data_IF_955142441151
#
_entry.id   IF_955142441151
#
_cell.length_a   1.000
_cell.length_b   1.000
_cell.length_c   1.000
_cell.angle_alpha   90.00
_cell.angle_beta   90.00
_cell.angle_gamma   90.00
#
_symmetry.space_group_name_H-M   'P 1'
#
loop_
_entity.id
_entity.type
_entity.pdbx_description
1 polymer ?
#
# COMPACT_ATOMS: atom_id res chain seq x y z
N UNK A 1 -19.79 41.35 -31.95
CA UNK A 1 -18.98 40.60 -32.27
C UNK A 1 -18.35 39.49 -31.16
N UNK A 2 -18.57 38.50 -31.35
CA UNK A 2 -18.58 37.43 -29.61
C UNK A 2 -16.55 37.06 -30.16
N UNK A 3 -16.02 37.38 -29.56
CA UNK A 3 -14.73 37.29 -30.00
C UNK A 3 -14.17 35.77 -29.28
N UNK A 4 -13.78 34.97 -30.49
CA UNK A 4 -13.62 33.32 -30.20
C UNK A 4 -12.34 33.33 -30.01
N UNK A 5 -11.41 34.26 -29.73
CA UNK A 5 -10.17 34.15 -28.91
C UNK A 5 -10.06 33.47 -27.82
N UNK A 6 -11.41 34.06 -26.64
CA UNK A 6 -11.32 34.13 -25.29
C UNK A 6 -12.19 32.50 -25.19
N UNK A 7 -12.52 31.71 -26.00
CA UNK A 7 -12.80 30.60 -25.97
C UNK A 7 -11.54 29.21 -25.89
N UNK A 8 -11.18 29.95 -26.65
CA UNK A 8 -9.73 28.71 -26.98
C UNK A 8 -9.05 28.91 -25.88
N UNK A 9 -8.57 30.00 -24.95
CA UNK A 9 -7.83 29.75 -23.87
C UNK A 9 -8.65 29.02 -22.40
N UNK A 10 -9.45 29.33 -22.47
CA UNK A 10 -10.21 28.54 -21.32
C UNK A 10 -10.08 26.76 -21.86
N UNK A 11 -10.32 25.89 -23.05
CA UNK A 11 -10.28 25.00 -23.54
C UNK A 11 -8.55 24.14 -22.85
N UNK A 12 -7.90 25.22 -23.49
CA UNK A 12 -6.40 24.76 -23.07
C UNK A 12 -5.86 24.44 -21.20
N UNK A 13 -6.44 25.09 -20.43
CA UNK A 13 -6.49 25.09 -19.17
C UNK A 13 -6.60 23.97 -18.24
N UNK A 14 -7.57 23.25 -19.02
CA UNK A 14 -8.67 22.15 -18.37
C UNK A 14 -7.20 20.72 -18.56
N UNK A 15 -6.21 21.10 -19.93
CA UNK A 15 -5.25 19.55 -20.48
C UNK A 15 -4.67 19.48 -19.51
N UNK A 16 -4.22 20.11 -18.62
CA UNK A 16 -2.97 20.59 -17.66
C UNK A 16 -3.41 20.19 -15.90
N UNK A 17 -4.42 19.99 -15.93
CA UNK A 17 -4.68 19.48 -14.56
C UNK A 17 -4.30 18.03 -14.64
N UNK A 18 -2.90 18.00 -13.59
CA UNK A 18 -2.68 16.37 -13.29
C UNK A 18 -4.08 15.94 -12.58
N UNK A 19 -4.21 14.68 -13.18
CA UNK A 19 -5.16 13.59 -13.03
C UNK A 19 -5.23 13.47 -11.57
N UNK A 20 -5.91 13.51 -10.77
CA UNK A 20 -6.38 13.10 -9.10
C UNK A 20 -6.26 11.74 -9.35
N UNK A 21 -5.75 10.85 -9.57
CA UNK A 21 -6.19 9.62 -9.45
C UNK A 21 -5.64 9.17 -7.88
N UNK A 22 -6.81 9.13 -6.84
CA UNK A 22 -6.50 8.71 -5.60
C UNK A 22 -6.05 7.32 -5.47
N UNK A 23 -5.10 6.78 -5.63
CA UNK A 23 -4.88 4.94 -5.40
C UNK A 23 -5.89 4.68 -4.50
N UNK A 24 -5.86 3.14 -5.45
CA UNK A 24 -6.84 2.49 -5.22
C UNK A 24 -6.64 1.32 -4.37
N UNK A 25 -7.23 1.19 -3.67
CA UNK A 25 -6.76 -0.28 -2.96
C UNK A 25 -7.52 -1.71 -3.05
N UNK A 26 -7.18 -3.18 -3.54
CA UNK A 26 -7.72 -3.74 -3.49
C UNK A 26 -7.05 -5.10 -2.13
N UNK A 27 -7.96 -5.69 -1.82
CA UNK A 27 -7.64 -7.04 -1.62
C UNK A 27 -8.39 -8.24 -1.71
N UNK A 28 -7.67 -9.40 -1.97
CA UNK A 28 -8.13 -10.80 -2.35
C UNK A 28 -8.01 -11.82 -1.06
N UNK A 29 -8.84 -12.47 -0.72
CA UNK A 29 -8.68 -13.42 0.62
C UNK A 29 -8.30 -15.13 -1.06
N UNK A 30 -6.93 -14.99 -1.57
CA UNK A 30 -7.20 -16.07 -2.72
C UNK A 30 -6.83 -17.70 -1.88
N UNK A 31 -6.66 -17.69 -0.34
CA UNK A 31 -6.57 -18.80 0.17
C UNK A 31 -7.74 -19.28 1.56
N UNK A 32 -8.50 -19.23 0.86
CA UNK A 32 -10.03 -19.12 1.24
C UNK A 32 -10.47 -20.35 2.31
N UNK A 33 -9.70 -21.61 1.63
CA UNK A 33 -9.73 -23.14 1.57
C UNK A 33 -8.81 -23.44 2.72
N UNK A 34 -8.36 -22.41 3.40
CA UNK A 34 -6.99 -22.56 4.07
C UNK A 34 -6.98 -22.36 5.81
N UNK A 35 -6.58 -23.00 6.87
CA UNK A 35 -6.64 -22.51 8.13
C UNK A 35 -6.52 -20.85 8.41
N UNK A 36 -5.23 -20.57 7.76
CA UNK A 36 -4.77 -19.13 7.62
C UNK A 36 -6.18 -18.03 7.06
N UNK A 37 -6.27 -18.68 5.68
CA UNK A 37 -7.79 -17.99 4.91
C UNK A 37 -9.18 -17.85 5.48
N UNK A 38 -9.13 -18.78 6.57
CA UNK A 38 -10.14 -18.92 7.48
C UNK A 38 -10.27 -17.35 8.32
N UNK A 39 -9.11 -17.63 9.21
CA UNK A 39 -8.84 -17.08 10.62
C UNK A 39 -8.68 -15.13 10.24
N UNK A 40 -7.87 -15.41 8.64
CA UNK A 40 -7.92 -13.83 8.12
C UNK A 40 -9.90 -13.40 7.82
N UNK A 41 -10.62 -14.18 7.14
CA UNK A 41 -11.60 -13.68 7.10
C UNK A 41 -12.05 -13.54 8.55
N UNK A 42 -12.05 -14.06 9.63
CA UNK A 42 -12.93 -14.30 11.21
C UNK A 42 -12.06 -13.47 11.42
N UNK A 43 -10.75 -12.96 11.70
CA UNK A 43 -10.64 -11.88 12.56
C UNK A 43 -9.86 -10.67 12.22
N UNK A 44 -9.85 -10.12 10.65
CA UNK A 44 -8.91 -8.64 9.69
C UNK A 44 -10.27 -9.08 8.83
N UNK A 45 -10.61 -9.54 7.86
CA UNK A 45 -11.38 -9.51 6.33
C UNK A 45 -10.80 -8.30 6.19
N UNK A 46 -11.11 -8.09 4.58
CA UNK A 46 -11.49 -7.24 3.50
C UNK A 46 -11.71 -6.19 3.39
N UNK A 47 -12.50 -5.40 4.20
CA UNK A 47 -13.15 -4.37 4.71
C UNK A 47 -11.89 -3.80 5.30
N UNK A 48 -11.68 -4.22 6.57
CA UNK A 48 -10.31 -3.39 7.64
C UNK A 48 -9.46 -3.59 6.56
N UNK A 49 -8.77 -4.66 5.79
CA UNK A 49 -7.40 -4.25 4.88
C UNK A 49 -7.33 -3.06 3.87
N UNK A 50 -8.54 -2.89 3.28
CA UNK A 50 -8.68 -2.07 2.46
C UNK A 50 -8.79 -0.54 3.26
N UNK A 51 -9.29 -0.19 4.75
CA UNK A 51 -9.40 0.35 5.09
C UNK A 51 -8.07 0.90 6.08
N UNK A 52 -7.19 -0.12 6.32
CA UNK A 52 -6.05 0.14 6.95
C UNK A 52 -4.60 0.63 5.97
N UNK A 53 -5.16 0.06 4.64
CA UNK A 53 -4.43 -0.11 3.84
C UNK A 53 -4.19 1.75 3.33
N UNK A 54 -5.46 2.33 2.81
CA UNK A 54 -5.40 3.75 3.06
C UNK A 54 -5.14 4.45 3.88
N UNK A 55 -5.22 4.27 5.48
CA UNK A 55 -4.43 4.86 6.37
C UNK A 55 -3.10 4.65 6.31
N UNK A 56 -3.00 3.61 6.01
CA UNK A 56 -1.41 3.40 6.36
C UNK A 56 -0.23 4.38 4.78
N UNK A 57 -1.04 4.51 3.96
CA UNK A 57 -0.40 4.88 2.60
C UNK A 57 -0.07 6.83 3.31
N UNK A 58 -1.39 7.22 3.71
CA UNK A 58 -1.67 8.53 4.41
C UNK A 58 -0.13 8.99 5.21
N UNK A 59 -0.39 7.99 6.24
CA UNK A 59 0.89 7.91 7.02
C UNK A 59 2.20 7.66 6.63
N UNK A 60 2.37 7.32 5.77
CA UNK A 60 3.78 7.13 5.07
C UNK A 60 4.06 8.22 4.26
N UNK A 61 3.02 8.85 3.43
CA UNK A 61 3.03 10.03 3.05
C UNK A 61 3.59 11.32 3.98
N UNK A 62 2.97 11.05 4.92
CA UNK A 62 3.27 12.20 6.05
C UNK A 62 4.76 11.73 6.44
N UNK A 63 5.27 10.84 7.24
CA UNK A 63 6.40 10.25 7.80
C UNK A 63 7.41 10.55 6.40
N UNK A 64 7.30 10.51 5.43
CA UNK A 64 8.48 10.79 4.77
C UNK A 64 8.02 11.67 3.66
N UNK A 65 7.27 12.85 4.26
CA UNK A 65 7.25 14.16 3.56
C UNK A 65 6.63 14.38 2.22
N UNK A 66 5.97 13.08 1.51
CA UNK A 66 5.81 13.07 0.05
C UNK A 66 4.28 13.79 -0.20
N UNK A 67 3.95 15.45 0.57
CA UNK A 67 2.98 16.21 0.44
C UNK A 67 1.98 15.84 -0.95
N UNK A 68 3.05 15.96 -2.10
CA UNK A 68 3.05 16.41 -3.19
C UNK A 68 3.01 15.10 -4.13
N UNK A 69 2.14 15.60 -5.35
CA UNK A 69 2.01 14.53 -6.03
C UNK A 69 3.81 14.33 -7.14
N UNK A 70 4.54 15.38 -7.03
CA UNK A 70 5.54 15.28 -7.44
C UNK A 70 6.71 14.68 -6.95
N UNK A 71 6.20 14.25 -5.35
CA UNK A 71 6.89 13.97 -4.53
C UNK A 71 6.50 12.41 -4.18
N UNK A 72 5.96 11.80 -4.92
CA UNK A 72 5.18 10.66 -4.96
C UNK A 72 5.71 9.73 -5.63
N UNK A 73 5.61 8.38 -5.45
CA UNK A 73 5.67 7.41 -6.39
C UNK A 73 4.63 7.01 -7.15
N UNK A 74 4.59 7.25 -8.35
CA UNK A 74 3.03 7.57 -9.53
C UNK A 74 2.74 5.26 -9.43
N UNK A 75 1.97 5.45 -8.31
CA UNK A 75 1.20 4.08 -7.68
C UNK A 75 -0.47 4.05 -8.26
N UNK A 76 -0.98 3.76 -9.19
CA UNK A 76 -2.01 3.96 -9.29
C UNK A 76 -3.40 2.96 -8.05
N UNK A 77 -2.56 1.66 -8.16
CA UNK A 77 -3.15 0.60 -7.35
C UNK A 77 -2.33 -0.19 -6.45
N UNK A 78 -2.80 -0.86 -5.39
CA UNK A 78 -2.03 -1.51 -4.30
C UNK A 78 -2.93 -2.57 -3.94
N UNK A 79 -2.50 -3.76 -4.93
CA UNK A 79 -3.13 -5.28 -4.62
C UNK A 79 -2.54 -5.99 -3.72
N UNK A 80 -3.19 -6.25 -2.58
CA UNK A 80 -2.92 -7.17 -1.47
C UNK A 80 -3.86 -8.46 -1.62
N UNK A 81 -3.19 -9.50 -1.96
CA UNK A 81 -3.49 -10.97 -1.57
C UNK A 81 -3.28 -11.93 -0.51
N UNK A 82 -4.01 -12.38 0.22
CA UNK A 82 -3.77 -13.66 1.18
C UNK A 82 -3.48 -15.13 0.06
N UNK A 83 -2.21 -15.32 0.29
CA UNK A 83 -1.76 -16.48 -0.26
C UNK A 83 -1.02 -17.46 0.66
N UNK A 84 -1.38 -18.59 -0.17
CA UNK A 84 -0.52 -20.17 0.83
C UNK A 84 0.56 -20.06 0.26
N UNK A 85 1.56 -19.71 0.76
CA UNK A 85 2.76 -20.37 0.56
C UNK A 85 3.93 -20.23 2.28
N UNK A 86 4.79 -20.67 1.88
CA UNK A 86 5.71 -20.93 3.24
C UNK A 86 7.15 -20.11 2.86
N UNK A 87 7.77 -19.64 4.09
CA UNK A 87 8.72 -18.71 4.17
C UNK A 87 8.42 -17.13 4.99
N UNK A 88 8.37 -16.21 4.31
CA UNK A 88 8.06 -14.89 5.05
C UNK A 88 6.79 -14.53 4.99
N UNK A 89 6.32 -14.04 6.61
CA UNK A 89 5.28 -13.39 6.92
C UNK A 89 4.06 -12.62 6.08
N UNK A 90 5.04 -12.16 4.76
CA UNK A 90 4.63 -10.94 3.97
C UNK A 90 5.41 -10.97 3.08
N UNK A 91 5.65 -10.82 1.60
CA UNK A 91 6.39 -10.10 0.82
C UNK A 91 6.14 -9.28 -0.58
N UNK A 92 6.44 -8.09 -0.21
CA UNK A 92 6.40 -6.82 -1.43
C UNK A 92 7.08 -6.94 -2.66
N UNK A 93 6.50 -7.02 -3.89
CA UNK A 93 6.75 -7.38 -5.45
C UNK A 93 6.11 -5.79 -5.73
N UNK A 94 6.63 -5.12 -5.98
CA UNK A 94 6.31 -3.53 -6.84
C UNK A 94 5.25 -2.97 -6.19
N UNK A 95 3.91 -3.03 -6.82
CA UNK A 95 2.52 -2.91 -6.10
C UNK A 95 1.66 -3.85 -5.63
N UNK A 96 2.25 -5.18 -5.48
CA UNK A 96 1.35 -6.12 -4.76
C UNK A 96 2.13 -6.83 -3.84
N UNK A 97 1.15 -6.86 -2.77
CA UNK A 97 1.31 -7.02 -1.51
C UNK A 97 1.30 -9.02 -1.29
N UNK A 98 1.78 -9.54 -0.70
CA UNK A 98 0.89 -11.45 -0.75
C UNK A 98 1.80 -11.62 1.21
N UNK A 99 0.41 -12.01 1.65
CA UNK A 99 0.77 -12.11 3.14
C UNK A 99 0.10 -13.61 3.21
N UNK A 100 1.53 -14.64 3.87
CA UNK A 100 1.13 -15.91 4.11
C UNK A 100 0.01 -16.54 4.69
N UNK A 101 -1.04 -17.09 4.27
CA UNK A 101 -2.11 -17.91 5.01
C UNK A 101 -1.33 -18.52 5.80
N UNK A 102 0.13 -19.65 5.68
CA UNK A 102 0.42 -19.89 6.88
C UNK A 102 0.73 -19.35 7.78
N UNK A 103 1.52 -18.43 7.63
CA UNK A 103 1.42 -17.59 8.77
C UNK A 103 0.64 -16.60 10.07
N UNK A 104 -0.54 -16.52 9.28
CA UNK A 104 -1.45 -15.95 9.90
C UNK A 104 -2.33 -17.12 10.62
N UNK A 105 -2.28 -18.56 10.06
CA UNK A 105 -2.76 -19.75 10.75
C UNK A 105 -2.17 -19.96 11.79
N UNK A 106 -0.64 -19.70 11.79
CA UNK A 106 0.31 -20.29 13.03
C UNK A 106 0.55 -19.47 14.32
N UNK A 107 0.36 -17.77 13.76
CA UNK A 107 0.25 -16.66 14.92
C UNK A 107 -0.25 -16.92 15.97
N UNK A 108 0.14 -16.98 17.29
CA UNK A 108 -0.08 -16.50 18.19
C UNK A 108 -0.05 -15.56 18.84
N UNK A 109 -1.14 -14.65 19.31
CA UNK A 109 -1.35 -13.15 19.87
C UNK A 109 -2.34 -12.51 19.09
N UNK A 110 -2.55 -11.60 19.30
CA UNK A 110 -3.48 -10.35 18.30
C UNK A 110 -2.94 -10.13 17.03
N UNK A 111 -3.40 -11.07 16.23
CA UNK A 111 -3.53 -11.25 14.77
C UNK A 111 -3.53 -10.03 14.22
N UNK A 112 -4.89 -9.54 14.90
CA UNK A 112 -5.04 -7.66 13.76
C UNK A 112 -3.79 -7.24 13.99
N UNK A 113 -3.25 -6.45 15.05
CA UNK A 113 -2.15 -6.14 15.14
C UNK A 113 -0.93 -6.47 14.91
N UNK A 114 -0.97 -7.39 14.48
CA UNK A 114 0.44 -8.10 13.54
C UNK A 114 0.36 -7.82 11.87
N UNK A 115 -0.98 -8.04 11.55
CA UNK A 115 -1.19 -7.82 10.15
C UNK A 115 -0.98 -6.62 10.37
N UNK A 116 -1.68 -5.46 10.94
CA UNK A 116 -1.27 -4.05 10.50
C UNK A 116 -0.33 -3.98 11.01
N UNK A 117 1.25 -4.43 11.70
CA UNK A 117 2.28 -3.89 11.57
C UNK A 117 2.80 -4.57 10.75
N UNK A 118 2.51 -5.75 10.13
CA UNK A 118 2.93 -5.90 8.56
C UNK A 118 2.74 -5.46 7.88
N UNK A 119 1.38 -4.36 7.39
CA UNK A 119 1.09 -3.80 6.51
C UNK A 119 1.82 -2.63 6.66
N UNK A 120 2.12 -1.80 7.72
CA UNK A 120 3.08 -0.62 8.04
C UNK A 120 4.27 -0.80 7.60
N UNK A 121 5.04 -2.25 7.45
CA UNK A 121 6.30 -2.60 6.70
C UNK A 121 6.06 -2.46 5.50
N UNK A 122 4.91 -3.86 4.31
CA UNK A 122 5.37 -4.04 3.11
C UNK A 122 4.23 -3.01 2.33
N UNK A 123 3.58 -1.46 2.41
CA UNK A 123 3.44 -0.94 2.36
C UNK A 123 4.04 0.26 1.87
N UNK A 124 5.20 0.48 3.37
CA UNK A 124 6.18 0.87 2.61
C UNK A 124 6.98 0.70 1.59
N UNK A 125 7.34 -0.35 1.48
CA UNK A 125 7.99 -1.01 0.44
C UNK A 125 7.19 -0.61 -0.92
N UNK A 126 5.77 -0.23 -1.01
CA UNK A 126 5.50 0.39 -2.01
C UNK A 126 5.56 2.01 -2.24
N UNK A 127 5.66 2.43 -1.62
CA UNK A 127 5.60 4.07 -1.39
C UNK A 127 6.72 4.81 -1.49
N UNK A 128 7.82 3.72 -0.25
CA UNK A 128 9.07 4.30 -0.19
C UNK A 128 9.98 4.78 -1.52
N UNK A 129 10.49 5.65 -2.10
CA UNK A 129 11.77 5.37 -3.38
C UNK A 129 12.96 4.13 -2.51
N UNK A 130 13.11 3.65 -4.10
CA UNK A 130 14.71 2.57 -3.48
C UNK A 130 15.48 3.12 -4.49
N UNK A 131 15.44 4.25 -4.79
CA UNK A 131 16.57 4.87 -5.64
C UNK A 131 17.23 4.21 -7.35
N UNK A 132 16.03 3.68 -7.86
CA UNK A 132 16.20 2.51 -8.92
C UNK A 132 16.49 1.59 -8.70
N UNK A 133 16.41 0.45 -7.52
CA UNK A 133 16.89 -0.35 -6.80
C UNK A 133 18.54 -0.11 -6.65
N UNK A 134 19.11 0.84 -6.50
CA UNK A 134 20.49 1.21 -6.00
C UNK A 134 20.93 1.38 -4.24
N UNK A 135 19.73 1.78 -4.08
CA UNK A 135 19.56 2.07 -2.11
C UNK A 135 20.35 0.89 -1.48
N UNK A 136 21.02 0.59 -0.90
CA UNK A 136 21.27 -0.60 -0.26
C UNK A 136 19.99 -1.26 0.87
N UNK A 137 20.07 -2.57 0.56
CA UNK A 137 18.03 -3.40 0.81
C UNK A 137 18.38 -3.24 2.48
N UNK A 138 19.24 -3.19 3.49
CA UNK A 138 19.43 -3.04 4.52
C UNK A 138 18.83 -1.88 4.88
N UNK A 139 18.97 -0.60 4.20
CA UNK A 139 18.16 0.74 4.43
C UNK A 139 16.88 1.30 3.80
N UNK A 140 16.38 0.41 3.07
CA UNK A 140 15.18 -0.05 2.50
C UNK A 140 14.13 -0.46 3.56
N UNK A 141 14.74 -1.76 4.07
CA UNK A 141 14.26 -2.72 5.01
C UNK A 141 13.74 -2.02 6.09
N UNK A 142 14.96 -1.27 6.75
CA UNK A 142 15.23 0.00 7.91
C UNK A 142 14.51 0.88 7.70
N UNK A 143 14.31 1.23 6.89
CA UNK A 143 12.82 2.15 6.82
C UNK A 143 11.69 1.54 7.02
N UNK A 144 10.94 0.84 6.15
CA UNK A 144 10.00 -0.14 6.37
C UNK A 144 9.66 -0.51 8.12
N UNK A 145 10.26 -1.57 8.41
CA UNK A 145 10.91 -1.53 10.10
C UNK A 145 10.41 -0.49 11.04
N UNK A 146 11.59 0.71 10.39
CA UNK A 146 11.05 2.13 11.50
C UNK A 146 9.59 2.89 11.20
N UNK A 147 8.61 2.60 10.31
CA UNK A 147 7.14 2.61 9.64
C UNK A 147 6.86 1.72 10.75
N UNK A 148 6.82 0.56 11.28
CA UNK A 148 6.31 0.08 12.58
C UNK A 148 6.07 0.38 13.82
N UNK A 149 7.40 1.13 13.89
CA UNK A 149 7.78 1.42 15.57
C UNK A 149 7.40 2.72 15.38
N UNK A 150 7.16 3.70 14.44
CA UNK A 150 6.32 4.76 14.41
C UNK A 150 4.76 5.02 14.35
N UNK A 151 4.17 4.07 13.97
CA UNK A 151 2.59 3.37 14.16
C UNK A 151 2.41 3.47 15.74
N UNK A 152 3.03 3.00 16.36
CA UNK A 152 2.94 2.60 17.94
C UNK A 152 2.99 4.01 18.89
#
# INVERSE_FOLDING_TARGET
MKNPIFLFFLLQILAHFPSIFAVEYDAVNAARETPGGHRFDAEIGIPYTKLIMKTINYFIWDILQQYSESNRKNVPVVKLFIHQFDGAEAVTYGEMINVSAIYLAGYQGNLKWEYTSLLHHEMTHVFQWNGEGHTPVGLVEGIADYMILKSG
#
